data_IF_839546766096
#
_entry.id   IF_839546766096
#
_cell.length_a   1.000
_cell.length_b   1.000
_cell.length_c   1.000
_cell.angle_alpha   90.00
_cell.angle_beta   90.00
_cell.angle_gamma   90.00
#
_symmetry.space_group_name_H-M   'P 1'
#
loop_
_entity.id
_entity.type
_entity.pdbx_description
1 polymer ?
#
# COMPACT_ATOMS: atom_id res chain seq x y z
N UNK A 1 -8.04 13.32 -8.16
CA UNK A 1 -6.38 12.11 -8.21
C UNK A 1 -7.70 11.84 -6.01
N UNK A 2 -6.96 12.85 -5.15
CA UNK A 2 -6.97 12.66 -3.66
C UNK A 2 -8.64 11.34 -3.53
N UNK A 3 -9.55 11.73 -4.15
CA UNK A 3 -10.67 10.41 -4.15
C UNK A 3 -10.66 9.51 -4.08
N UNK A 4 -9.88 9.35 -5.78
CA UNK A 4 -9.80 7.71 -6.06
C UNK A 4 -8.43 6.72 -4.83
N UNK A 5 -7.75 7.30 -4.45
CA UNK A 5 -6.91 7.22 -3.30
C UNK A 5 -8.08 7.09 -1.88
N UNK A 6 -8.95 7.72 -1.85
CA UNK A 6 -9.63 7.75 -0.29
C UNK A 6 -10.82 5.99 -0.60
N UNK A 7 -11.16 6.18 -1.77
CA UNK A 7 -12.23 4.79 -2.07
C UNK A 7 -11.05 4.02 -2.61
N UNK A 8 -10.08 4.00 -2.62
CA UNK A 8 -9.25 2.61 -2.34
C UNK A 8 -8.69 2.39 -1.20
N UNK A 9 -8.52 3.29 -0.47
CA UNK A 9 -8.53 3.21 1.03
C UNK A 9 -9.46 2.03 1.60
N UNK A 10 -10.95 2.63 1.46
CA UNK A 10 -12.02 1.71 1.70
C UNK A 10 -12.12 0.57 1.02
N UNK A 11 -12.33 0.80 0.25
CA UNK A 11 -12.20 -0.68 -1.25
C UNK A 11 -10.99 -1.53 -0.27
N UNK A 12 -9.43 -1.13 0.47
CA UNK A 12 -8.87 -1.57 0.82
C UNK A 12 -9.03 -3.08 2.22
N UNK A 13 -10.00 -1.82 3.12
CA UNK A 13 -10.58 -2.07 4.28
C UNK A 13 -11.70 -3.73 3.99
N UNK A 14 -12.43 -3.47 3.15
CA UNK A 14 -13.03 -4.91 2.51
C UNK A 14 -12.63 -5.80 1.91
N UNK A 15 -11.29 -5.81 1.00
CA UNK A 15 -10.46 -6.65 0.36
C UNK A 15 -9.12 -6.58 0.97
N UNK A 16 -8.88 -6.65 2.33
CA UNK A 16 -7.17 -6.65 3.24
C UNK A 16 -6.20 -7.43 2.50
N UNK A 17 -6.84 -8.85 1.77
CA UNK A 17 -5.76 -9.30 1.59
C UNK A 17 -4.97 -8.93 0.03
N UNK A 18 -5.94 -8.35 -0.91
CA UNK A 18 -6.08 -7.61 -2.17
C UNK A 18 -4.45 -6.93 -2.54
N UNK A 19 -3.75 -6.50 -1.54
CA UNK A 19 -2.66 -6.00 -2.01
C UNK A 19 -0.95 -7.15 -1.74
N UNK A 20 0.07 -7.10 -2.58
CA UNK A 20 1.17 -7.90 -2.65
C UNK A 20 1.46 -7.78 -1.00
N UNK A 21 1.98 -8.67 -0.51
CA UNK A 21 2.66 -8.71 0.71
C UNK A 21 4.40 -8.05 0.16
N UNK A 22 4.74 -7.36 1.28
CA UNK A 22 5.98 -6.91 0.92
C UNK A 22 6.95 -7.44 2.25
N UNK A 23 6.59 -8.69 2.79
CA UNK A 23 7.21 -9.03 4.39
C UNK A 23 8.96 -9.02 3.73
N UNK A 24 9.60 -8.69 2.52
CA UNK A 24 10.67 -8.51 2.26
C UNK A 24 11.51 -6.81 2.94
N UNK A 25 10.16 -5.84 3.21
CA UNK A 25 10.69 -4.55 3.69
C UNK A 25 10.06 -5.45 5.75
N UNK A 26 8.95 -5.43 5.42
CA UNK A 26 8.63 -6.07 7.07
C UNK A 26 7.67 -6.84 7.09
N UNK A 27 7.75 -8.17 7.83
CA UNK A 27 7.21 -8.71 7.66
C UNK A 27 5.33 -8.54 8.05
N UNK A 28 4.28 -9.05 7.16
CA UNK A 28 2.90 -8.46 7.53
C UNK A 28 2.50 -7.28 6.71
N UNK A 29 3.63 -6.22 6.20
CA UNK A 29 2.86 -5.24 5.00
C UNK A 29 2.76 -6.02 3.92
N UNK A 30 1.70 -5.12 3.46
CA UNK A 30 1.37 -4.88 1.90
C UNK A 30 1.52 -3.75 1.28
N UNK A 31 1.42 -3.87 -0.17
CA UNK A 31 1.48 -2.82 -1.14
C UNK A 31 0.08 -2.77 -2.22
N UNK A 32 -0.76 -1.99 -2.10
CA UNK A 32 -1.22 -1.81 -3.51
C UNK A 32 -0.92 -0.41 -4.50
N UNK A 33 -0.99 -0.77 -6.11
CA UNK A 33 -0.87 0.19 -6.88
C UNK A 33 -2.08 1.18 -7.23
N UNK A 34 -2.42 2.19 -6.65
CA UNK A 34 -3.44 2.68 -7.49
C UNK A 34 -2.70 4.43 -8.21
N UNK A 35 -2.99 4.35 -9.01
CA UNK A 35 -2.31 5.22 -10.32
C UNK A 35 -1.31 5.19 -10.06
N UNK A 36 -0.49 6.75 -9.94
CA UNK A 36 0.86 6.93 -9.59
C UNK A 36 1.31 6.82 -8.27
N UNK A 37 0.39 6.55 -7.34
CA UNK A 37 1.45 6.10 -5.83
C UNK A 37 0.97 4.47 -5.64
N UNK A 38 1.53 3.95 -4.94
CA UNK A 38 2.01 2.69 -4.19
C UNK A 38 1.29 2.74 -2.60
N UNK A 39 0.02 2.38 -2.23
CA UNK A 39 -0.47 2.33 -0.63
C UNK A 39 0.22 1.24 -0.31
N UNK A 40 1.12 1.78 0.95
CA UNK A 40 1.62 0.98 2.03
C UNK A 40 0.65 0.61 3.03
N UNK A 41 0.61 -0.71 3.58
CA UNK A 41 -0.61 -0.90 4.50
C UNK A 41 -0.41 -2.24 5.41
N UNK A 42 -0.94 -2.33 6.62
CA UNK A 42 -1.05 -3.72 7.19
C UNK A 42 -2.14 -3.77 7.70
N UNK A 43 -2.81 -5.70 7.86
CA UNK A 43 -3.88 -5.49 8.45
C UNK A 43 -3.37 -6.45 10.29
N UNK A 44 -4.37 -5.65 11.12
CA UNK A 44 -3.87 -5.72 12.59
C UNK A 44 -5.12 -6.25 12.73
N UNK A 45 -5.90 -7.07 14.11
CA UNK A 45 -7.36 -7.52 14.40
C UNK A 45 -8.30 -7.00 13.55
N UNK A 46 -8.44 -7.40 12.60
CA UNK A 46 -9.53 -7.12 11.02
C UNK A 46 -9.85 -6.20 10.36
N UNK A 47 -8.56 -5.24 10.68
CA UNK A 47 -8.79 -3.82 10.32
C UNK A 47 -7.61 -3.64 9.20
N UNK A 48 -7.65 -2.50 8.28
CA UNK A 48 -6.61 -2.08 7.47
C UNK A 48 -5.73 -0.67 8.16
N UNK A 49 -4.53 -0.77 8.68
CA UNK A 49 -3.68 0.23 8.75
C UNK A 49 -3.42 1.13 7.69
N UNK A 50 -3.05 2.36 7.14
CA UNK A 50 -2.56 2.62 5.84
C UNK A 50 -1.23 2.96 6.54
N UNK A 51 -0.05 3.02 5.99
CA UNK A 51 0.89 3.71 6.62
C UNK A 51 1.49 4.54 5.73
N UNK A 52 1.26 5.08 4.51
CA UNK A 52 1.42 5.79 3.59
C UNK A 52 1.41 5.43 2.05
N UNK A 53 1.05 6.12 1.34
CA UNK A 53 0.65 6.33 0.04
C UNK A 53 1.98 7.72 -1.08
N UNK A 54 3.60 7.07 -1.19
CA UNK A 54 4.39 7.68 -1.63
C UNK A 54 3.93 7.46 -3.47
N UNK A 55 4.46 8.81 -4.05
CA UNK A 55 4.50 8.44 -5.16
C UNK A 55 5.32 7.12 -5.52
N UNK A 56 4.83 6.57 -6.81
CA UNK A 56 5.57 5.56 -6.97
C UNK A 56 6.99 6.07 -7.88
N UNK A 57 7.46 7.21 -8.16
CA UNK A 57 8.56 7.56 -8.48
C UNK A 57 9.56 8.10 -7.14
N UNK A 58 8.95 7.81 -5.98
CA UNK A 58 10.00 7.90 -4.76
C UNK A 58 10.60 6.17 -4.45
N UNK A 59 9.86 5.21 -5.57
CA UNK A 59 10.18 4.10 -5.60
C UNK A 59 12.15 4.15 -5.77
N UNK A 60 12.97 4.13 -4.73
CA UNK A 60 14.51 4.30 -4.85
C UNK A 60 14.58 2.60 -4.59
N UNK A 61 14.20 1.65 -5.43
CA UNK A 61 14.92 0.22 -6.34
C UNK A 61 15.16 0.36 -6.91
N UNK A 62 15.73 1.69 -7.46
CA UNK A 62 17.00 2.16 -8.45
C UNK A 62 18.19 2.70 -8.20
N UNK A 63 18.20 2.44 -6.82
CA UNK A 63 19.68 2.75 -6.18
C UNK A 63 20.12 1.78 -5.09
N UNK A 64 20.44 1.05 -5.88
CA UNK A 64 21.48 0.01 -5.61
C UNK A 64 21.96 -1.02 -7.01
N UNK A 65 22.56 -0.19 -7.98
CA UNK A 65 23.49 -0.62 -8.88
C UNK A 65 25.47 -0.69 -7.92
#
# INVERSE_FOLDING_TARGET
YIRSLIARFEWLADNPRAGRPRDDIKRGYRCYPQGAHIIFYRIVDNTVDILGAPHQSMDIERHFD
#
